data_IF_546846758369
#
_entry.id   IF_546846758369
#
_cell.length_a   1.000
_cell.length_b   1.000
_cell.length_c   1.000
_cell.angle_alpha   90.00
_cell.angle_beta   90.00
_cell.angle_gamma   90.00
#
_symmetry.space_group_name_H-M   'P 1'
#
loop_
_entity.id
_entity.type
_entity.pdbx_description
1 polymer ?
#
# COMPACT_ATOMS: atom_id res chain seq x y z
N UNK A 1 12.16 19.41 -7.34
CA UNK A 1 11.66 18.14 -7.35
C UNK A 1 12.14 17.29 -8.24
N UNK A 2 12.90 16.06 -8.39
CA UNK A 2 13.89 15.60 -9.67
C UNK A 2 13.14 14.15 -9.84
N UNK A 3 12.91 13.67 -10.88
CA UNK A 3 12.01 12.51 -11.00
C UNK A 3 12.47 11.34 -10.45
N UNK A 4 13.10 11.01 -9.68
CA UNK A 4 14.09 9.59 -8.98
C UNK A 4 12.88 9.10 -7.66
N UNK A 5 11.87 9.85 -7.22
CA UNK A 5 10.84 9.55 -6.71
C UNK A 5 10.87 8.10 -6.50
N UNK A 6 10.26 7.46 -7.52
CA UNK A 6 9.58 5.99 -7.78
C UNK A 6 10.97 5.27 -7.71
N UNK A 7 11.99 5.26 -7.34
CA UNK A 7 13.00 3.87 -7.52
C UNK A 7 12.93 4.02 -5.95
N UNK A 8 12.31 4.41 -5.24
CA UNK A 8 12.31 4.46 -3.60
C UNK A 8 11.11 3.63 -3.12
N UNK A 9 10.07 3.33 -4.12
CA UNK A 9 8.84 3.14 -3.67
C UNK A 9 8.70 1.36 -3.19
N UNK A 10 8.25 1.07 -2.46
CA UNK A 10 7.63 -0.22 -2.25
C UNK A 10 6.88 -0.79 -2.78
N UNK A 11 6.52 -1.89 -3.28
CA UNK A 11 5.19 -2.00 -4.25
C UNK A 11 4.66 -3.05 -2.54
N UNK A 12 3.05 -3.24 -2.39
CA UNK A 12 2.32 -3.38 -1.45
C UNK A 12 1.16 -4.07 -2.51
N UNK A 13 1.07 -5.28 -2.36
CA UNK A 13 0.13 -5.67 -3.34
C UNK A 13 -1.82 -5.88 -2.52
N UNK A 14 -2.81 -5.93 -3.47
CA UNK A 14 -3.94 -6.21 -3.12
C UNK A 14 -3.89 -7.39 -2.37
N UNK A 15 -4.56 -6.99 -1.25
CA UNK A 15 -5.39 -8.19 -0.56
C UNK A 15 -5.47 -7.54 0.73
N UNK A 16 -4.42 -7.24 1.79
CA UNK A 16 -5.22 -6.05 2.82
C UNK A 16 -5.48 -4.48 3.00
N UNK A 17 -6.66 -4.75 2.87
CA UNK A 17 -7.75 -3.02 2.37
C UNK A 17 -6.95 -2.17 3.82
N UNK A 18 -7.20 -2.71 4.88
CA UNK A 18 -6.46 -1.85 5.68
C UNK A 18 -4.88 -1.56 5.71
N UNK A 19 -4.29 -1.95 5.54
CA UNK A 19 -2.74 -1.77 5.38
C UNK A 19 -2.61 -1.18 4.00
N UNK A 20 -2.99 -1.38 2.98
CA UNK A 20 -3.32 -0.45 1.78
C UNK A 20 -3.77 0.93 1.94
N UNK A 21 -4.66 1.51 2.74
CA UNK A 21 -5.40 2.61 3.17
C UNK A 21 -4.01 3.10 3.87
N UNK A 22 -3.77 2.66 4.99
CA UNK A 22 -2.86 2.95 5.91
C UNK A 22 -1.50 3.45 5.53
N UNK A 23 -0.89 2.92 4.31
CA UNK A 23 0.36 2.75 3.82
C UNK A 23 0.03 4.18 3.03
N UNK A 24 -0.90 4.38 2.34
CA UNK A 24 -1.25 5.41 1.69
C UNK A 24 -1.13 6.88 1.93
N UNK A 25 -1.88 6.79 3.59
CA UNK A 25 -1.99 8.04 4.31
C UNK A 25 -0.79 8.30 4.56
N UNK A 26 0.28 7.65 5.08
CA UNK A 26 1.29 7.96 5.57
C UNK A 26 2.39 8.41 4.55
N UNK A 27 2.37 7.66 3.21
CA UNK A 27 3.07 8.21 2.10
C UNK A 27 2.98 9.38 1.43
N UNK A 28 4.13 10.23 1.38
CA UNK A 28 4.39 11.74 0.47
C UNK A 28 3.92 11.00 -0.82
N UNK A 29 4.15 9.94 -1.54
CA UNK A 29 4.00 9.73 -3.07
C UNK A 29 3.18 8.38 -3.21
N UNK A 30 2.16 8.12 -3.50
CA UNK A 30 1.40 7.06 -3.90
C UNK A 30 0.75 6.79 -5.15
N UNK A 31 1.32 5.46 -5.89
CA UNK A 31 0.41 5.33 -7.37
C UNK A 31 -0.07 3.67 -7.59
N UNK A 32 -1.04 3.71 -8.14
CA UNK A 32 -1.36 2.23 -8.39
C UNK A 32 -0.97 1.47 -8.96
N UNK A 33 -0.71 0.36 -9.15
CA UNK A 33 -0.12 -0.68 -9.83
C UNK A 33 -1.36 -1.63 -10.52
N UNK A 34 -1.35 -1.31 -11.57
CA UNK A 34 -3.01 -2.43 -12.33
C UNK A 34 -2.00 -3.27 -13.56
N UNK A 35 -2.73 -4.43 -14.06
CA UNK A 35 -2.48 -5.92 -14.74
C UNK A 35 -3.65 -5.53 -15.73
N UNK A 36 -3.04 -5.31 -17.21
CA UNK A 36 -3.89 -6.00 -18.50
C UNK A 36 -4.57 -6.73 -17.91
N UNK A 37 -5.58 -7.51 -18.04
CA UNK A 37 -6.68 -8.66 -17.75
C UNK A 37 -6.78 -8.92 -19.15
N UNK A 38 -6.15 -9.91 -20.00
CA UNK A 38 -6.81 -10.16 -21.09
C UNK A 38 -7.64 -11.06 -21.06
N UNK A 39 -8.41 -11.62 -20.03
CA UNK A 39 -9.45 -12.43 -19.71
C UNK A 39 -10.66 -11.58 -19.67
N UNK A 40 -10.67 -10.97 -18.84
CA UNK A 40 -11.87 -9.98 -18.98
C UNK A 40 -12.01 -7.86 -19.48
N UNK A 41 -10.85 -8.27 -20.60
CA UNK A 41 -10.51 -7.43 -21.24
C UNK A 41 -10.46 -5.53 -20.62
N UNK A 42 -9.69 -5.48 -19.58
CA UNK A 42 -9.78 -4.75 -18.90
C UNK A 42 -8.76 -4.44 -18.10
N UNK A 43 -8.21 -3.29 -17.32
CA UNK A 43 -7.27 -3.44 -16.28
C UNK A 43 -7.71 -3.59 -15.04
N UNK A 44 -7.27 -4.21 -14.37
CA UNK A 44 -7.54 -4.93 -12.66
C UNK A 44 -5.98 -4.25 -11.87
N UNK A 45 -6.56 -3.79 -11.08
CA UNK A 45 -5.66 -3.36 -9.54
C UNK A 45 -5.28 -4.47 -8.83
N UNK A 46 -3.74 -4.29 -9.05
CA UNK A 46 -3.03 -5.49 -8.05
C UNK A 46 -2.29 -4.83 -7.48
N UNK A 47 -2.80 -3.95 -6.87
CA UNK A 47 -1.44 -2.88 -5.75
C UNK A 47 -1.31 -1.54 -5.62
N UNK A 48 -0.52 -1.34 -4.48
CA UNK A 48 0.66 0.37 -4.73
C UNK A 48 1.30 0.23 -4.85
N UNK A 49 2.21 1.21 -5.02
CA UNK A 49 3.79 1.59 -4.60
C UNK A 49 3.32 2.77 -3.49
N UNK A 50 4.66 2.80 -2.25
CA UNK A 50 4.53 3.49 -1.28
C UNK A 50 5.70 4.03 -0.65
N UNK A 51 6.17 4.83 0.00
CA UNK A 51 7.32 4.92 0.41
C UNK A 51 7.95 3.88 1.60
N UNK A 52 9.03 3.17 1.64
CA UNK A 52 9.11 1.95 2.71
C UNK A 52 8.72 2.59 4.03
N UNK A 53 8.67 3.79 4.16
CA UNK A 53 9.13 4.25 5.94
C UNK A 53 6.98 4.20 6.06
N UNK A 54 6.38 4.30 4.94
CA UNK A 54 5.06 4.22 5.18
C UNK A 54 4.38 3.20 5.45
N UNK A 55 4.80 2.15 4.69
CA UNK A 55 4.93 0.98 4.75
C UNK A 55 5.02 0.32 6.46
N UNK A 56 6.10 0.35 7.15
CA UNK A 56 6.06 0.35 8.05
C UNK A 56 5.46 0.84 8.91
N UNK A 57 5.09 2.87 8.79
CA UNK A 57 4.40 2.93 9.77
C UNK A 57 2.78 2.11 9.98
N UNK A 58 2.36 1.88 8.45
CA UNK A 58 1.26 1.51 8.39
C UNK A 58 0.98 -0.10 9.32
N UNK A 59 1.89 -1.14 9.20
CA UNK A 59 2.34 -2.36 9.74
C UNK A 59 1.84 -2.19 11.49
N UNK A 60 3.20 -1.25 11.57
CA UNK A 60 3.35 -0.84 13.06
C UNK A 60 1.64 -0.58 13.66
N UNK A 61 0.71 0.25 13.14
CA UNK A 61 -0.32 1.00 13.14
C UNK A 61 -1.34 -0.23 13.08
N UNK A 62 -1.12 -1.54 12.15
CA UNK A 62 -2.10 -2.62 12.18
C UNK A 62 -1.69 -3.57 13.44
N UNK A 63 -0.53 -3.64 13.66
CA UNK A 63 -0.45 -4.18 14.93
C UNK A 63 -0.54 -3.97 16.30
N UNK A 64 -0.77 -2.35 16.92
CA UNK A 64 -1.61 -1.62 17.52
C UNK A 64 -2.83 -1.87 17.85
N UNK A 65 -3.67 -2.10 16.37
CA UNK A 65 -5.44 -2.01 16.46
C UNK A 65 -5.28 -3.75 17.21
N UNK A 66 -4.71 -4.58 16.52
CA UNK A 66 -4.56 -6.14 16.67
C UNK A 66 -4.52 -6.20 18.13
N UNK A 67 -4.04 -5.46 18.78
CA UNK A 67 -3.48 -6.15 20.35
C UNK A 67 -4.62 -5.49 21.46
N UNK A 68 -5.05 -4.03 21.00
CA UNK A 68 -6.35 -3.36 21.27
C UNK A 68 -7.83 -4.41 21.40
N UNK A 69 -8.12 -4.98 20.00
CA UNK A 69 -9.27 -6.07 19.85
C UNK A 69 -9.40 -7.51 20.80
N UNK A 70 -8.19 -7.54 21.02
CA UNK A 70 -7.66 -9.28 21.98
C UNK A 70 -7.59 -8.60 23.40
N UNK A 71 -7.42 -7.70 23.91
CA UNK A 71 -7.62 -6.85 25.00
C UNK A 71 -8.89 -6.21 25.80
N UNK A 72 -9.88 -7.04 25.01
CA UNK A 72 -11.41 -6.77 25.47
C UNK A 72 -11.85 -7.60 26.02
#
# INVERSE_FOLDING_TARGET
MTGADLDELVYVPSGDAALTRRARVHSPLSTVVVRFSRARKRYERQGILVSEVALEQAEAGCLADSELRFAS
#
